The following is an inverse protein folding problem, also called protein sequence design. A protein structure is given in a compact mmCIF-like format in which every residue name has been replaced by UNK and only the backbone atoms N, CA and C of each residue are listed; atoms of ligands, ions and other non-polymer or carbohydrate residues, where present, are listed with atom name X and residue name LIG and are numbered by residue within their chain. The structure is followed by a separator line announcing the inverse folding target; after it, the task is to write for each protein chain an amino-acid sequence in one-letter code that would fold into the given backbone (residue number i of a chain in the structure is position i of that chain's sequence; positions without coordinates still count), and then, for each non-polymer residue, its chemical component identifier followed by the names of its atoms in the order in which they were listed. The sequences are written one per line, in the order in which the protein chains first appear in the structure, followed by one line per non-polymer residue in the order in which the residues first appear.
data_IF_077591406345
#
_entry.id   IF_077591406345
#
_cell.length_a   1.000
_cell.length_b   1.000
_cell.length_c   1.000
_cell.angle_alpha   90.00
_cell.angle_beta   90.00
_cell.angle_gamma   90.00
#
_symmetry.space_group_name_H-M   'P 1'
#
loop_
_entity.id
_entity.type
_entity.pdbx_description
1 polymer ?
#
# COMPACT_ATOMS: atom_id res chain seq x y z
N UNK A 1 -18.46 47.50 24.77
CA UNK A 1 -17.27 47.00 25.08
C UNK A 1 -16.81 46.17 23.76
N UNK A 2 -16.04 47.03 22.89
CA UNK A 2 -15.67 46.54 21.58
C UNK A 2 -14.04 46.21 21.48
N UNK A 3 -13.84 45.07 20.93
CA UNK A 3 -12.60 45.14 21.05
C UNK A 3 -12.41 44.93 19.12
N UNK A 4 -11.54 45.87 18.85
CA UNK A 4 -11.32 46.06 17.52
C UNK A 4 -9.86 45.45 17.15
N UNK A 5 -9.63 44.03 16.88
CA UNK A 5 -8.08 43.62 16.80
C UNK A 5 -7.77 44.22 15.03
N UNK A 6 -7.13 44.91 14.56
CA UNK A 6 -6.86 45.68 13.35
C UNK A 6 -5.28 44.89 13.54
N UNK A 7 -5.39 43.74 12.79
CA UNK A 7 -4.00 43.38 11.97
C UNK A 7 -3.87 43.16 10.56
N UNK A 8 -3.06 44.28 10.10
CA UNK A 8 -2.40 44.37 9.11
C UNK A 8 -1.23 43.45 8.54
N UNK A 9 -1.89 42.57 7.48
CA UNK A 9 -1.32 42.04 6.46
C UNK A 9 -0.82 41.79 5.15
N UNK A 10 0.39 42.33 5.22
CA UNK A 10 0.24 42.66 3.21
C UNK A 10 0.03 41.84 2.47
N UNK A 11 -0.38 42.00 1.55
CA UNK A 11 -0.28 40.49 0.37
C UNK A 11 1.19 41.03 -0.35
N UNK A 12 1.89 40.19 -0.99
CA UNK A 12 2.82 39.81 -1.45
C UNK A 12 2.27 39.98 -3.62
N UNK A 13 2.19 41.01 -4.07
CA UNK A 13 2.30 41.35 -5.13
C UNK A 13 2.94 40.29 -6.07
N UNK A 14 3.13 39.49 -6.51
CA UNK A 14 3.56 38.76 -7.39
C UNK A 14 2.94 39.73 -8.65
N UNK A 15 3.98 40.05 -9.59
CA UNK A 15 4.18 40.80 -10.78
C UNK A 15 3.69 39.76 -12.01
N UNK A 16 2.51 40.91 -12.48
CA UNK A 16 1.63 39.61 -13.61
C UNK A 16 2.49 40.44 -15.01
N UNK A 17 2.80 39.49 -15.95
CA UNK A 17 3.37 39.60 -17.20
C UNK A 17 2.11 38.76 -18.43
N UNK A 18 1.34 39.45 -19.20
CA UNK A 18 0.35 39.20 -20.16
C UNK A 18 1.89 38.60 -21.24
N UNK A 19 1.61 37.68 -21.76
CA UNK A 19 2.22 36.95 -23.09
C UNK A 19 0.88 36.51 -24.04
N UNK A 20 0.14 37.11 -25.00
CA UNK A 20 -0.73 36.68 -25.49
C UNK A 20 0.24 36.78 -26.87
N UNK A 21 0.32 35.55 -27.17
CA UNK A 21 1.29 35.07 -29.08
C UNK A 21 0.03 34.16 -29.72
N UNK A 22 -0.83 34.41 -30.48
CA UNK A 22 -0.84 33.33 -31.64
C UNK A 22 0.20 33.06 -31.88
N UNK A 23 0.13 32.14 -32.49
CA UNK A 23 0.30 31.52 -33.64
C UNK A 23 0.55 30.02 -34.04
N UNK A 24 -0.97 29.87 -34.97
CA UNK A 24 -0.65 28.91 -35.82
C UNK A 24 0.20 28.49 -36.63
N UNK A 25 0.56 26.69 -36.71
CA UNK A 25 0.76 26.47 -37.99
C UNK A 25 0.38 24.91 -37.44
N UNK A 26 0.02 24.14 -38.36
CA UNK A 26 -0.60 22.68 -38.56
C UNK A 26 0.62 22.62 -39.27
N UNK A 27 1.65 21.29 -39.06
CA UNK A 27 2.27 20.43 -39.89
C UNK A 27 2.30 18.76 -39.35
N UNK A 28 1.24 18.27 -40.51
CA UNK A 28 1.35 17.03 -40.39
C UNK A 28 2.73 16.53 -41.23
N UNK A 29 3.71 15.30 -40.51
CA UNK A 29 4.24 14.66 -41.55
C UNK A 29 4.68 13.45 -40.80
N UNK A 30 4.04 12.39 -41.56
CA UNK A 30 4.32 10.69 -40.94
C UNK A 30 4.81 9.94 -42.69
N UNK A 31 5.62 9.63 -42.56
CA UNK A 31 6.30 8.36 -41.92
C UNK A 31 8.27 8.11 -43.03
N UNK A 32 8.37 6.92 -41.98
CA UNK A 32 9.66 5.96 -42.39
C UNK A 32 11.17 6.36 -43.05
N UNK A 33 12.40 5.02 -42.89
CA UNK A 33 12.41 4.46 -42.01
C UNK A 33 13.94 4.29 -42.17
N UNK A 34 14.78 3.37 -41.39
CA UNK A 34 15.81 2.31 -41.75
C UNK A 34 16.96 2.84 -40.52
N UNK A 35 17.84 2.38 -39.44
CA UNK A 35 18.92 2.06 -39.34
C UNK A 35 19.40 1.56 -38.28
N UNK A 36 19.86 0.88 -38.60
CA UNK A 36 20.65 -0.23 -37.00
C UNK A 36 21.93 0.30 -36.84
N UNK A 37 22.69 0.39 -35.18
CA UNK A 37 24.03 0.48 -34.37
C UNK A 37 23.88 -0.29 -33.41
N UNK A 38 24.13 -1.81 -32.99
CA UNK A 38 24.61 -2.18 -32.18
C UNK A 38 25.53 -1.34 -31.31
N UNK A 39 25.58 -1.36 -29.92
CA UNK A 39 27.11 -0.96 -28.97
C UNK A 39 26.65 -1.73 -27.33
N UNK A 40 27.68 -2.86 -27.18
CA UNK A 40 27.81 -3.02 -25.52
C UNK A 40 27.28 -3.38 -24.51
N UNK A 41 27.06 -4.30 -24.08
CA UNK A 41 27.60 -5.03 -22.69
C UNK A 41 28.69 -4.83 -22.41
N UNK A 42 28.70 -4.87 -21.34
CA UNK A 42 29.48 -5.53 -19.98
C UNK A 42 28.86 -6.23 -18.77
N UNK A 43 28.98 -7.42 -18.49
CA UNK A 43 28.87 -8.18 -17.79
C UNK A 43 29.50 -7.43 -16.57
N UNK A 44 29.23 -7.75 -15.24
CA UNK A 44 29.64 -7.84 -13.58
C UNK A 44 28.87 -8.61 -13.00
N UNK A 45 29.08 -9.85 -12.94
CA UNK A 45 28.69 -10.73 -11.22
C UNK A 45 29.85 -12.01 -11.21
N UNK A 46 29.98 -12.48 -9.66
CA UNK A 46 29.34 -11.98 -8.70
C UNK A 46 30.68 -12.12 -7.34
N UNK A 47 29.85 -11.28 -6.14
CA UNK A 47 30.97 -10.81 -5.00
C UNK A 47 30.03 -12.21 -3.74
N UNK A 48 30.56 -12.77 -3.40
CA UNK A 48 30.17 -13.43 -2.24
C UNK A 48 30.79 -13.23 -0.73
N UNK A 49 30.22 -12.73 0.28
CA UNK A 49 31.00 -13.30 1.90
C UNK A 49 30.24 -12.11 3.08
N UNK A 50 29.82 -13.00 3.73
CA UNK A 50 29.96 -12.21 5.04
C UNK A 50 28.99 -14.01 5.92
N UNK A 51 30.18 -14.36 6.43
CA UNK A 51 29.66 -15.48 7.63
C UNK A 51 29.69 -14.39 9.14
N UNK A 52 28.43 -14.71 9.51
CA UNK A 52 28.34 -14.81 10.89
C UNK A 52 28.61 -15.57 12.17
N UNK A 53 29.51 -15.65 12.46
CA UNK A 53 30.33 -16.34 13.92
C UNK A 53 29.47 -16.37 15.06
N UNK A 54 29.05 -17.84 16.07
CA UNK A 54 28.41 -17.78 16.73
C UNK A 54 29.07 -17.46 18.00
N UNK A 55 28.57 -16.61 18.94
CA UNK A 55 28.62 -15.78 20.28
C UNK A 55 28.17 -17.08 21.25
N UNK A 56 29.90 -17.42 21.95
CA UNK A 56 29.02 -18.44 23.45
C UNK A 56 28.75 -17.17 24.40
N UNK A 57 28.63 -17.20 24.92
CA UNK A 57 28.45 -16.84 26.50
C UNK A 57 28.62 -17.56 27.64
N UNK A 58 30.25 -18.30 28.51
CA UNK A 58 30.42 -18.48 29.18
C UNK A 58 30.05 -17.56 30.79
N UNK A 59 29.66 -18.15 31.97
CA UNK A 59 29.57 -17.02 32.98
C UNK A 59 29.55 -18.10 33.90
N UNK A 60 30.48 -17.81 34.85
CA UNK A 60 30.52 -18.49 36.44
C UNK A 60 31.08 -17.37 37.23
N UNK A 61 30.02 -18.00 38.37
CA UNK A 61 30.60 -16.77 39.49
C UNK A 61 29.86 -17.70 40.57
N UNK A 62 30.70 -18.04 41.43
CA UNK A 62 31.47 -18.32 42.83
C UNK A 62 29.98 -17.42 43.93
N UNK A 63 29.45 -18.19 45.20
CA UNK A 63 29.96 -17.87 46.28
C UNK A 63 29.38 -19.15 47.42
N UNK A 64 30.70 -19.16 48.36
CA UNK A 64 30.77 -20.07 49.59
C UNK A 64 29.79 -19.92 50.70
N UNK A 65 29.19 -20.72 51.40
CA UNK A 65 29.15 -21.20 52.90
C UNK A 65 29.58 -21.85 53.85
N UNK A 66 30.11 -21.88 54.57
CA UNK A 66 30.67 -22.95 55.48
C UNK A 66 29.67 -23.58 56.35
N UNK A 67 29.44 -24.50 57.16
CA UNK A 67 29.07 -25.48 57.98
C UNK A 67 29.72 -26.96 58.13
N UNK A 68 30.18 -26.99 59.38
CA UNK A 68 30.46 -28.61 59.55
C UNK A 68 29.69 -29.20 60.43
N UNK A 69 29.50 -30.50 60.80
CA UNK A 69 28.77 -31.91 60.34
C UNK A 69 27.97 -32.04 62.23
N UNK A 70 26.36 -32.51 61.24
CA UNK A 70 25.28 -32.82 62.57
C UNK A 70 25.50 -34.65 61.72
N UNK A 71 26.07 -35.50 62.93
CA UNK A 71 25.14 -36.90 61.87
C UNK A 71 24.18 -37.11 62.88
N UNK A 72 23.42 -38.39 61.88
CA UNK A 72 22.13 -39.28 62.49
C UNK A 72 21.02 -38.69 62.30
N UNK A 73 20.30 -39.58 61.71
CA UNK A 73 20.08 -41.14 61.26
C UNK A 73 19.17 -40.83 59.35
N UNK A 74 19.83 -41.81 58.71
CA UNK A 74 19.20 -41.69 57.70
C UNK A 74 17.55 -41.92 57.62
N UNK A 75 16.69 -40.93 57.17
CA UNK A 75 15.51 -41.35 56.80
C UNK A 75 16.13 -41.23 54.85
N UNK A 76 15.48 -42.56 54.29
CA UNK A 76 15.48 -42.81 53.26
C UNK A 76 14.37 -41.62 52.46
N UNK A 77 14.42 -40.06 52.26
CA UNK A 77 13.43 -39.07 51.75
C UNK A 77 13.95 -39.75 50.25
N UNK A 78 12.68 -40.04 49.46
CA UNK A 78 12.77 -39.91 48.16
C UNK A 78 12.25 -38.45 47.48
N UNK A 79 13.10 -37.71 47.80
CA UNK A 79 12.42 -36.22 46.84
C UNK A 79 12.31 -36.86 45.51
N UNK A 80 11.13 -36.46 45.09
CA UNK A 80 10.51 -36.81 44.04
C UNK A 80 11.39 -35.39 43.19
N UNK A 81 11.57 -35.15 42.16
CA UNK A 81 12.11 -33.64 41.74
C UNK A 81 10.51 -33.27 40.89
N UNK A 82 10.76 -32.11 42.06
CA UNK A 82 9.50 -31.15 41.74
C UNK A 82 9.43 -30.94 40.28
N UNK A 83 9.04 -31.27 38.95
CA UNK A 83 9.09 -31.08 38.07
C UNK A 83 7.95 -30.15 37.76
N UNK A 84 7.88 -28.52 38.26
CA UNK A 84 7.35 -27.65 37.83
C UNK A 84 7.44 -27.84 36.07
N UNK A 85 5.72 -27.64 35.32
CA UNK A 85 5.78 -27.32 33.98
C UNK A 85 5.96 -26.13 33.74
N UNK A 86 6.94 -25.98 32.93
CA UNK A 86 7.39 -24.73 32.76
C UNK A 86 5.93 -24.28 31.48
N UNK A 87 4.76 -23.99 31.64
CA UNK A 87 4.14 -23.57 30.35
C UNK A 87 4.38 -22.57 29.38
N UNK A 88 4.63 -23.14 28.43
CA UNK A 88 5.63 -22.54 27.43
C UNK A 88 4.48 -21.58 26.65
N UNK A 89 3.87 -20.88 26.88
CA UNK A 89 2.50 -20.10 25.74
C UNK A 89 3.24 -19.40 24.66
N UNK A 90 3.11 -20.11 23.11
CA UNK A 90 3.54 -20.03 21.81
C UNK A 90 2.19 -19.34 21.56
N UNK A 91 2.22 -17.87 21.72
CA UNK A 91 0.81 -17.38 20.77
C UNK A 91 0.62 -17.42 19.30
N UNK A 92 -0.20 -18.39 18.82
CA UNK A 92 -0.90 -18.79 17.72
C UNK A 92 -1.04 -17.45 17.12
N UNK A 93 -0.05 -17.05 16.49
CA UNK A 93 -0.11 -15.72 15.21
C UNK A 93 -1.39 -16.23 14.13
N UNK A 94 -2.27 -15.96 13.05
CA UNK A 94 -2.41 -15.90 12.54
C UNK A 94 -1.60 -15.98 10.99
N UNK A 95 -1.50 -16.88 9.93
CA UNK A 95 -0.86 -16.80 8.89
C UNK A 95 -1.41 -15.20 8.15
N UNK A 96 -0.57 -14.19 7.90
CA UNK A 96 -0.32 -13.08 7.73
C UNK A 96 -1.11 -13.49 5.79
N UNK A 97 -2.10 -12.46 5.48
CA UNK A 97 -2.76 -12.78 4.42
C UNK A 97 -2.22 -11.81 3.01
N UNK A 98 -2.13 -12.12 2.28
CA UNK A 98 -1.72 -11.72 0.77
C UNK A 98 -2.67 -10.15 0.80
N UNK A 99 -1.60 -9.18 -0.41
CA UNK A 99 -2.02 -8.10 -0.58
C UNK A 99 -3.69 -8.66 -1.83
N UNK A 100 -3.75 -9.30 -1.94
CA UNK A 100 -4.58 -9.93 -2.87
C UNK A 100 -5.78 -10.36 -1.90
N UNK A 101 -5.28 -10.93 -1.06
CA UNK A 101 -6.67 -11.52 -0.07
C UNK A 101 -6.79 -10.50 1.01
N UNK A 102 -6.44 -9.34 1.07
CA UNK A 102 -6.75 -8.60 2.06
C UNK A 102 -7.78 -7.45 0.90
N UNK A 103 -7.35 -7.51 -0.12
CA UNK A 103 -7.92 -6.33 -1.05
C UNK A 103 -9.09 -7.00 -1.40
N UNK A 104 -9.04 -8.54 -1.80
CA UNK A 104 -10.51 -9.25 -1.84
C UNK A 104 -11.44 -9.53 -0.98
N UNK A 105 -10.98 -9.63 0.79
CA UNK A 105 -11.88 -9.61 1.65
C UNK A 105 -12.56 -8.27 1.51
N UNK A 106 -12.22 -7.32 1.34
CA UNK A 106 -12.77 -5.85 0.98
C UNK A 106 -13.85 -6.07 0.17
N UNK A 107 -14.43 -7.34 -0.89
CA UNK A 107 -15.47 -7.24 -1.71
C UNK A 107 -16.28 -8.26 -1.88
N UNK A 108 -17.04 -7.97 -0.67
CA UNK A 108 -18.06 -9.02 -0.24
C UNK A 108 -18.99 -8.67 -1.54
N UNK A 109 -19.62 -9.95 -2.01
CA UNK A 109 -20.45 -10.11 -2.92
C UNK A 109 -19.99 -9.68 -4.14
N UNK A 110 -18.82 -10.30 -4.79
CA UNK A 110 -18.29 -9.32 -5.54
C UNK A 110 -18.45 -10.14 -6.87
N UNK A 111 -19.81 -9.37 -8.36
CA UNK A 111 -19.98 -10.22 -9.24
C UNK A 111 -19.01 -9.70 -10.55
N UNK A 112 -18.48 -9.89 -11.15
CA UNK A 112 -17.47 -9.59 -12.27
C UNK A 112 -18.43 -9.90 -13.78
N UNK A 113 -18.41 -8.89 -14.51
CA UNK A 113 -19.05 -8.76 -15.74
C UNK A 113 -18.39 -9.68 -16.62
N UNK A 114 -19.40 -10.25 -17.29
CA UNK A 114 -18.12 -11.04 -18.69
C UNK A 114 -17.87 -10.52 -19.89
N UNK A 115 -18.22 -8.51 -19.68
CA UNK A 115 -17.97 -7.68 -20.40
C UNK A 115 -18.07 -6.73 -19.70
N UNK A 116 -17.02 -5.92 -19.48
CA UNK A 116 -16.57 -4.74 -18.79
C UNK A 116 -17.74 -3.17 -19.49
N UNK A 117 -18.60 -3.05 -18.77
CA UNK A 117 -19.81 -2.16 -18.40
C UNK A 117 -19.15 -0.54 -18.16
N UNK A 118 -20.04 0.14 -19.45
CA UNK A 118 -19.67 1.28 -19.81
C UNK A 118 -20.51 2.24 -18.46
N UNK A 119 -20.01 3.06 -17.72
CA UNK A 119 -20.78 4.07 -16.82
C UNK A 119 -20.41 5.62 -16.90
N UNK A 120 -21.32 6.74 -16.74
CA UNK A 120 -20.91 8.09 -16.40
C UNK A 120 -21.43 8.93 -14.78
N UNK A 121 -20.12 9.04 -15.08
CA UNK A 121 -19.68 10.15 -13.78
C UNK A 121 -20.71 11.94 -14.34
N UNK A 122 -21.91 12.08 -13.96
CA UNK A 122 -21.98 13.37 -13.82
C UNK A 122 -21.48 14.46 -13.14
N UNK A 123 -21.01 13.93 -12.05
CA UNK A 123 -20.44 14.78 -11.06
C UNK A 123 -19.01 13.99 -10.89
N UNK A 124 -18.07 15.16 -10.48
CA UNK A 124 -16.72 14.58 -10.19
C UNK A 124 -16.66 13.71 -8.70
N UNK A 125 -16.30 12.22 -9.39
CA UNK A 125 -16.41 11.23 -8.03
C UNK A 125 -15.10 10.70 -7.89
N UNK A 126 -14.66 10.46 -6.52
CA UNK A 126 -13.31 9.71 -6.16
C UNK A 126 -13.59 8.67 -6.85
N UNK A 127 -12.14 8.31 -7.33
CA UNK A 127 -11.52 7.33 -7.70
C UNK A 127 -10.56 6.76 -6.22
N UNK A 128 -10.82 5.47 -5.82
CA UNK A 128 -10.41 4.78 -4.57
C UNK A 128 -9.20 3.71 -5.04
N UNK A 129 -8.36 3.71 -4.75
CA UNK A 129 -7.52 2.42 -4.69
C UNK A 129 -7.16 1.78 -3.23
N UNK A 130 -7.25 0.65 -2.82
CA UNK A 130 -7.10 -0.02 -1.23
C UNK A 130 -6.11 -0.11 -1.36
N UNK A 131 -5.53 0.56 -0.37
CA UNK A 131 -4.11 0.04 0.09
C UNK A 131 -3.53 -1.19 1.21
N UNK A 132 -3.49 -2.42 0.58
CA UNK A 132 -3.59 -3.74 1.24
C UNK A 132 -2.61 -3.78 2.50
N UNK A 133 -1.66 -3.11 2.05
CA UNK A 133 -0.40 -2.98 3.14
C UNK A 133 -1.13 -2.36 4.50
N UNK A 134 -1.57 -1.05 4.26
CA UNK A 134 -2.20 -0.40 5.38
C UNK A 134 -3.76 -0.73 5.54
N UNK A 135 -4.11 -1.46 4.86
CA UNK A 135 -5.96 -1.68 5.24
C UNK A 135 -6.91 -0.51 5.19
N UNK A 136 -6.56 0.65 4.34
CA UNK A 136 -7.08 1.96 3.88
C UNK A 136 -7.57 1.76 2.20
N UNK A 137 -8.12 3.09 2.44
CA UNK A 137 -9.00 3.55 1.20
C UNK A 137 -8.01 4.69 1.06
N UNK A 138 -7.66 5.17 -0.42
CA UNK A 138 -6.46 5.79 -0.86
C UNK A 138 -7.71 6.88 -2.51
N UNK A 139 -7.86 7.86 -1.94
CA UNK A 139 -7.96 8.93 -3.15
C UNK A 139 -7.14 8.70 -4.67
N UNK A 140 -6.72 8.79 -5.80
CA UNK A 140 -6.30 8.29 -6.55
C UNK A 140 -6.05 9.51 -7.71
N UNK A 141 -7.95 9.48 -7.37
CA UNK A 141 -7.85 10.67 -8.82
C UNK A 141 -9.59 10.85 -8.33
N UNK A 142 -10.07 11.72 -9.18
CA UNK A 142 -11.66 11.65 -9.46
C UNK A 142 -11.86 11.74 -10.52
N UNK A 143 -13.15 10.85 -11.07
CA UNK A 143 -13.19 10.74 -12.34
C UNK A 143 -14.27 11.48 -12.64
N UNK A 144 -15.19 11.96 -14.21
CA UNK A 144 -15.87 12.98 -14.79
C UNK A 144 -16.00 12.53 -16.02
N UNK A 145 -17.28 12.31 -16.54
CA UNK A 145 -17.32 11.46 -17.42
C UNK A 145 -17.66 10.04 -17.87
N UNK A 146 -17.52 9.44 -18.78
CA UNK A 146 -17.42 7.89 -18.96
C UNK A 146 -16.12 7.30 -18.54
N UNK A 147 -16.18 6.04 -17.53
CA UNK A 147 -15.84 5.24 -17.41
C UNK A 147 -16.22 3.65 -18.03
N UNK A 148 -14.66 2.78 -17.42
CA UNK A 148 -15.38 1.14 -17.85
C UNK A 148 -15.56 0.69 -16.25
N UNK A 149 -16.52 0.00 -16.25
CA UNK A 149 -16.21 -1.28 -14.75
C UNK A 149 -16.11 -2.75 -15.16
N UNK A 150 -15.56 -3.47 -14.33
CA UNK A 150 -15.66 -4.81 -14.36
C UNK A 150 -15.90 -5.33 -13.93
N UNK A 151 -16.21 -5.33 -12.44
CA UNK A 151 -17.06 -5.90 -11.65
C UNK A 151 -18.06 -4.76 -10.70
N UNK A 152 -18.88 -5.69 -9.94
CA UNK A 152 -19.98 -4.71 -8.76
C UNK A 152 -19.62 -5.65 -7.67
N UNK A 153 -19.58 -4.79 -6.33
CA UNK A 153 -19.22 -5.40 -5.39
C UNK A 153 -19.96 -4.70 -3.87
N UNK A 154 -20.32 -5.25 -2.54
CA UNK A 154 -20.30 -4.20 -1.68
C UNK A 154 -19.06 -3.96 -0.68
N UNK A 155 -18.80 -3.10 -0.79
CA UNK A 155 -17.07 -2.23 -0.36
C UNK A 155 -17.42 -2.58 1.78
N UNK A 156 -16.80 -3.09 2.20
CA UNK A 156 -16.24 -3.84 3.48
C UNK A 156 -17.52 -4.23 4.22
N UNK A 157 -17.24 -3.97 4.86
CA UNK A 157 -18.23 -4.09 6.42
C UNK A 157 -19.57 -3.66 6.33
N UNK A 158 -19.24 -2.03 6.25
CA UNK A 158 -20.75 -1.49 5.57
C UNK A 158 -21.35 -1.60 4.40
N UNK A 159 -20.81 -2.59 3.81
CA UNK A 159 -21.65 -2.81 2.72
C UNK A 159 -22.13 -1.73 1.04
N UNK A 160 -21.12 -0.80 1.29
CA UNK A 160 -21.59 -0.05 0.44
C UNK A 160 -21.46 -0.68 -1.05
N UNK A 161 -22.33 -0.47 -1.89
CA UNK A 161 -22.35 -0.33 -3.29
C UNK A 161 -21.35 -0.07 -3.90
N UNK A 162 -20.42 -0.88 -4.89
CA UNK A 162 -19.00 0.02 -5.58
C UNK A 162 -18.83 -0.91 -6.83
N UNK A 163 -18.28 0.10 -7.43
CA UNK A 163 -17.79 -0.65 -9.06
C UNK A 163 -16.15 -0.96 -8.74
N UNK A 164 -15.67 -1.95 -9.58
CA UNK A 164 -14.25 -1.91 -9.51
C UNK A 164 -14.04 -1.36 -10.98
N UNK A 165 -13.03 -0.60 -11.20
CA UNK A 165 -12.47 0.44 -12.19
C UNK A 165 -11.17 0.06 -12.83
N UNK A 166 -10.86 -0.39 -13.33
CA UNK A 166 -9.45 -0.59 -14.05
C UNK A 166 -8.72 0.30 -14.21
N UNK A 167 -7.65 0.40 -13.47
CA UNK A 167 -7.00 1.84 -13.74
C UNK A 167 -5.24 1.90 -14.06
N UNK A 168 -5.13 2.39 -15.32
CA UNK A 168 -3.17 1.86 -15.30
C UNK A 168 -2.57 3.18 -14.85
N UNK A 169 -1.62 3.09 -14.29
CA UNK A 169 -0.87 4.04 -13.35
C UNK A 169 -0.40 5.24 -14.31
N UNK A 170 -0.73 6.11 -14.40
CA UNK A 170 -0.31 7.35 -14.82
C UNK A 170 -1.04 7.52 -16.26
N UNK A 171 -1.86 6.22 -16.82
CA UNK A 171 -2.08 6.17 -18.41
C UNK A 171 -3.88 6.46 -18.61
N UNK A 172 -4.54 6.39 -17.14
CA UNK A 172 -6.36 6.46 -17.65
C UNK A 172 -6.97 7.82 -17.32
N UNK A 173 -8.00 8.39 -17.55
CA UNK A 173 -8.91 9.52 -16.94
C UNK A 173 -8.76 10.71 -16.82
N UNK A 174 -7.80 10.67 -17.81
CA UNK A 174 -7.05 12.51 -17.44
C UNK A 174 -6.20 12.89 -16.14
N UNK A 175 -6.21 11.52 -15.38
CA UNK A 175 -5.57 11.98 -13.98
C UNK A 175 -3.79 11.59 -14.21
N UNK A 176 -3.86 13.15 -14.55
CA UNK A 176 -2.24 13.30 -14.81
C UNK A 176 -1.03 13.30 -13.56
N UNK A 177 -1.53 13.38 -12.50
CA UNK A 177 -0.80 12.97 -11.40
C UNK A 177 -1.38 12.23 -9.94
N UNK A 178 -1.03 10.83 -9.98
CA UNK A 178 -1.04 10.53 -9.04
C UNK A 178 0.22 10.81 -8.20
N UNK A 179 0.08 11.17 -7.27
CA UNK A 179 1.44 12.01 -6.20
C UNK A 179 2.44 10.81 -5.79
N UNK A 180 3.55 11.19 -5.74
CA UNK A 180 5.14 9.87 -6.23
C UNK A 180 4.55 9.45 -5.07
N UNK A 181 4.07 9.82 -3.91
CA UNK A 181 4.11 8.72 -2.60
C UNK A 181 3.12 7.62 -2.23
N UNK A 182 1.81 7.92 -3.19
CA UNK A 182 1.07 6.72 -4.28
C UNK A 182 1.25 5.98 -4.47
N UNK A 183 2.50 6.65 -5.15
CA UNK A 183 2.91 5.65 -6.51
C UNK A 183 3.71 4.34 -5.89
N UNK A 184 4.72 5.61 -4.61
CA UNK A 184 5.70 4.33 -4.10
C UNK A 184 4.91 3.74 -3.13
N UNK A 185 3.92 3.60 -2.88
CA UNK A 185 2.99 2.47 -1.79
C UNK A 185 2.15 1.72 -2.86
N UNK A 186 1.58 2.34 -3.77
CA UNK A 186 1.52 0.89 -4.84
C UNK A 186 2.42 0.00 -5.27
N UNK A 187 3.39 0.37 -5.53
CA UNK A 187 4.64 -0.40 -5.91
C UNK A 187 5.07 -1.25 -5.05
N UNK A 188 5.26 -0.69 -3.75
CA UNK A 188 5.60 -1.17 -2.09
C UNK A 188 4.10 -2.74 -2.20
N UNK A 189 3.23 -2.23 -2.73
CA UNK A 189 2.38 -3.01 -2.68
C UNK A 189 2.31 -4.58 -3.98
N UNK A 190 3.17 -4.36 -5.00
CA UNK A 190 3.59 -5.11 -5.84
C UNK A 190 2.62 -4.52 -7.22
N UNK A 191 2.20 -3.32 -7.13
CA UNK A 191 1.30 -3.03 -8.26
C UNK A 191 2.42 -1.91 -9.12
N UNK A 192 2.48 -2.04 -10.00
CA UNK A 192 3.74 -1.18 -11.22
C UNK A 192 2.86 -0.77 -12.24
N UNK A 193 2.30 -1.31 -13.21
CA UNK A 193 1.54 -0.99 -14.23
C UNK A 193 0.13 -0.70 -14.05
N UNK A 194 -0.58 -1.38 -13.75
CA UNK A 194 -1.86 -0.72 -13.11
C UNK A 194 -2.87 -1.35 -11.84
N UNK A 195 -3.62 -1.04 -11.19
CA UNK A 195 -4.29 -1.81 -9.69
C UNK A 195 -5.68 -1.86 -10.43
N UNK A 196 -6.46 -2.18 -9.34
CA UNK A 196 -8.01 -2.38 -9.11
C UNK A 196 -8.78 -1.41 -8.19
N UNK A 197 -9.18 -0.44 -9.05
CA UNK A 197 -9.40 1.35 -8.04
C UNK A 197 -11.04 0.54 -8.24
N UNK A 198 -12.06 1.74 -7.47
CA UNK A 198 -13.04 1.32 -7.66
C UNK A 198 -13.53 2.88 -7.16
N UNK A 199 -15.01 3.10 -7.44
CA UNK A 199 -15.77 3.75 -7.29
C UNK A 199 -17.11 3.47 -6.27
N UNK A 200 -17.39 4.22 -5.16
CA UNK A 200 -18.75 4.30 -4.25
C UNK A 200 -19.10 4.72 -5.58
N UNK A 201 -20.64 3.47 -5.63
CA UNK A 201 -22.31 3.82 -6.32
C UNK A 201 -22.58 5.12 -5.21
N UNK A 202 -23.09 6.25 -6.61
CA UNK A 202 -23.81 7.26 -6.16
C UNK A 202 -25.47 7.73 -6.92
N UNK A 203 -25.69 8.40 -6.64
CA UNK A 203 -26.70 9.30 -7.45
C UNK A 203 -25.73 9.99 -8.77
N UNK A 204 -24.91 10.03 -8.66
CA UNK A 204 -23.49 10.88 -9.86
C UNK A 204 -23.46 10.02 -10.65
N UNK A 205 -23.34 8.55 -10.41
CA UNK A 205 -23.28 8.02 -11.31
C UNK A 205 -24.32 7.07 -11.96
N UNK A 206 -24.53 6.73 -13.47
CA UNK A 206 -25.25 6.18 -14.21
C UNK A 206 -24.61 4.70 -15.28
N UNK A 207 -25.12 3.88 -15.62
CA UNK A 207 -25.05 3.09 -16.69
C UNK A 207 -25.18 4.12 -17.69
N UNK A 208 -24.17 4.06 -18.66
CA UNK A 208 -24.40 4.26 -20.54
C UNK A 208 -24.96 2.53 -20.99
N UNK A 209 -26.54 3.50 -21.69
CA UNK A 209 -26.58 1.66 -22.52
C UNK A 209 -26.30 2.70 -23.43
#
# INVERSE_FOLDING_TARGET
MALVLSGCGQPLQLNTAPARATQLAAQRRTPAPVGSANTSVPAVSPEAGTALAPLRATDTVTTSTTAAPIVKPAATDVTLPLVVPSVVVVPQTAVPLSNEQRWRGQQIDRVAFSTPRSYRANQSVPLLWFDPANGQSVEIGRLIGTFTAQAEFSLGAERRPALEVPYRINGDFGLTAISDAIRDRMRAAGYTESVEAYVVQSTAIAPIQ
#
